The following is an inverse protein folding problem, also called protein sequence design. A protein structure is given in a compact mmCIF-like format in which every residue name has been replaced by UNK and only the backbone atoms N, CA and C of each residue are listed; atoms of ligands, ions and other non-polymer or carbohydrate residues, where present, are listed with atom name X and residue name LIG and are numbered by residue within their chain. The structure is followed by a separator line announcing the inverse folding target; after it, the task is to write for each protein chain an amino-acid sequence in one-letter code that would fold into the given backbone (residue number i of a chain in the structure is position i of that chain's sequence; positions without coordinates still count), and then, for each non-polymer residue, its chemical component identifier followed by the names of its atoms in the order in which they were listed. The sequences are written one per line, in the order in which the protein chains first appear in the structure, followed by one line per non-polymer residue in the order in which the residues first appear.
data_IF_903678774919
#
_entry.id   IF_903678774919
#
_cell.length_a   1.000
_cell.length_b   1.000
_cell.length_c   1.000
_cell.angle_alpha   90.00
_cell.angle_beta   90.00
_cell.angle_gamma   90.00
#
_symmetry.space_group_name_H-M   'P 1'
#
loop_
_entity.id
_entity.type
_entity.pdbx_description
1 polymer ?
#
# COMPACT_ATOMS: atom_id res chain seq x y z
N UNK A 1 -9.50 -7.70 30.74
CA UNK A 1 -10.68 -8.12 30.40
C UNK A 1 -9.97 -9.41 29.72
N UNK A 2 -10.91 -10.51 29.72
CA UNK A 2 -9.95 -11.49 29.24
C UNK A 2 -10.72 -11.43 27.52
N UNK A 3 -9.86 -12.16 27.08
CA UNK A 3 -10.74 -11.91 25.42
C UNK A 3 -11.65 -12.51 25.21
N UNK A 4 -12.83 -12.27 24.60
CA UNK A 4 -13.97 -13.39 24.21
C UNK A 4 -13.29 -14.52 23.13
N UNK A 5 -13.62 -15.69 23.39
CA UNK A 5 -13.23 -17.11 22.52
C UNK A 5 -14.17 -17.21 21.71
N UNK A 6 -13.82 -17.68 20.61
CA UNK A 6 -14.46 -17.82 19.23
C UNK A 6 -14.07 -19.16 18.72
N UNK A 7 -14.75 -20.28 18.60
CA UNK A 7 -14.53 -21.48 18.13
C UNK A 7 -15.51 -21.93 16.28
N UNK A 8 -16.02 -21.05 16.61
CA UNK A 8 -17.53 -21.61 15.27
C UNK A 8 -17.05 -20.72 14.15
N UNK A 9 -16.91 -21.17 13.05
CA UNK A 9 -16.72 -20.49 11.99
C UNK A 9 -18.23 -20.22 10.98
N UNK A 10 -18.98 -20.12 11.82
CA UNK A 10 -20.10 -19.72 11.58
C UNK A 10 -20.52 -18.36 12.33
N UNK A 11 -20.26 -17.80 12.89
CA UNK A 11 -19.90 -16.79 13.99
C UNK A 11 -20.03 -15.39 13.14
N UNK A 12 -21.07 -14.38 13.34
CA UNK A 12 -21.02 -13.35 12.44
C UNK A 12 -19.63 -12.65 12.36
N UNK A 13 -18.28 -12.19 13.57
CA UNK A 13 -17.82 -11.48 13.53
C UNK A 13 -16.55 -12.19 12.31
N UNK A 14 -16.40 -13.46 12.42
CA UNK A 14 -15.69 -14.36 11.74
C UNK A 14 -15.75 -14.45 10.22
N UNK A 15 -17.74 -14.23 9.87
CA UNK A 15 -17.90 -14.69 8.69
C UNK A 15 -18.01 -12.85 8.14
N UNK A 16 -17.88 -11.82 8.66
CA UNK A 16 -17.47 -10.61 7.97
C UNK A 16 -15.97 -10.54 8.05
N UNK A 17 -15.12 -10.64 9.27
CA UNK A 17 -13.63 -10.82 8.32
C UNK A 17 -13.24 -11.08 7.08
N UNK A 18 -14.03 -12.60 7.29
CA UNK A 18 -14.04 -13.22 5.99
C UNK A 18 -14.10 -12.73 4.50
N UNK A 19 -15.47 -11.84 4.86
CA UNK A 19 -15.47 -11.51 3.56
C UNK A 19 -15.05 -10.15 2.96
N UNK A 20 -14.17 -9.50 3.64
CA UNK A 20 -12.99 -8.52 3.60
C UNK A 20 -12.01 -8.89 2.68
N UNK A 21 -11.82 -10.02 2.14
CA UNK A 21 -11.40 -10.79 0.60
C UNK A 21 -11.97 -10.26 -0.25
N UNK A 22 -12.85 -9.95 -0.44
CA UNK A 22 -13.68 -9.29 -1.23
C UNK A 22 -13.93 -7.87 -1.54
N UNK A 23 -13.32 -7.23 -2.23
CA UNK A 23 -13.28 -5.58 -2.95
C UNK A 23 -14.50 -5.07 -2.44
N UNK A 24 -15.22 -5.22 -2.53
CA UNK A 24 -17.00 -4.78 -2.54
C UNK A 24 -16.73 -4.55 -0.99
N UNK A 25 -16.92 -5.59 -0.06
CA UNK A 25 -16.80 -5.88 1.64
C UNK A 25 -15.92 -4.59 1.87
N UNK A 26 -14.84 -4.47 1.49
CA UNK A 26 -14.01 -3.51 1.65
C UNK A 26 -14.55 -2.18 1.10
N UNK A 27 -14.75 -1.87 0.19
CA UNK A 27 -15.19 -0.79 -0.43
C UNK A 27 -16.63 -0.46 1.15
N UNK A 28 -17.44 -1.19 0.88
CA UNK A 28 -18.62 -0.89 1.69
C UNK A 28 -18.36 -0.94 2.92
N UNK A 29 -17.27 -1.28 3.87
CA UNK A 29 -17.36 -1.24 5.16
C UNK A 29 -16.10 -0.28 5.81
N UNK A 30 -15.45 0.06 4.62
CA UNK A 30 -13.87 1.01 5.00
C UNK A 30 -12.86 0.20 5.60
N UNK A 31 -13.01 -1.21 6.13
CA UNK A 31 -11.91 -1.65 6.78
C UNK A 31 -10.97 -2.82 5.66
N UNK A 32 -10.19 -3.16 6.51
CA UNK A 32 -9.13 -4.54 5.44
C UNK A 32 -8.67 -5.19 6.37
N UNK A 33 -7.87 -6.35 6.02
CA UNK A 33 -6.93 -7.26 7.35
C UNK A 33 -5.81 -7.27 6.89
N UNK A 34 -4.59 -7.07 7.62
CA UNK A 34 -3.46 -7.42 7.71
C UNK A 34 -3.24 -8.25 8.69
N UNK A 35 -2.23 -9.31 8.19
CA UNK A 35 -1.93 -10.75 8.84
C UNK A 35 -0.66 -10.51 9.58
N UNK A 36 -0.49 -11.08 10.83
CA UNK A 36 0.92 -11.24 11.40
C UNK A 36 1.30 -9.88 12.15
N UNK A 37 1.77 -10.17 13.68
CA UNK A 37 1.94 -9.29 14.50
C UNK A 37 2.80 -8.20 14.44
N UNK A 38 3.85 -8.55 13.99
CA UNK A 38 4.92 -7.42 13.08
C UNK A 38 3.91 -6.28 12.60
N UNK A 39 2.84 -6.61 11.52
CA UNK A 39 1.99 -5.80 10.71
C UNK A 39 0.96 -4.96 11.75
N UNK A 40 0.21 -5.68 12.60
CA UNK A 40 -0.44 -5.35 13.72
C UNK A 40 0.41 -4.11 14.53
N UNK A 41 1.12 -4.70 14.76
CA UNK A 41 2.31 -3.22 15.81
C UNK A 41 2.83 -2.23 14.70
N UNK A 42 3.31 -2.53 13.55
CA UNK A 42 3.94 -1.14 12.59
C UNK A 42 2.46 -0.25 11.93
N UNK A 43 0.95 -1.03 12.49
CA UNK A 43 -0.22 -0.07 12.22
C UNK A 43 -0.32 0.66 13.79
N UNK A 44 -0.21 0.19 14.65
CA UNK A 44 -0.37 0.93 16.06
C UNK A 44 0.46 1.70 16.15
N UNK A 45 2.18 1.64 15.93
CA UNK A 45 2.96 2.62 15.67
C UNK A 45 3.36 3.63 15.16
N UNK A 46 2.33 3.58 13.99
CA UNK A 46 1.62 4.96 13.07
C UNK A 46 0.16 5.50 13.50
N UNK A 47 -0.19 4.98 14.34
CA UNK A 47 -1.46 5.71 14.99
C UNK A 47 -2.82 4.66 14.73
N UNK A 48 -2.52 3.52 14.01
CA UNK A 48 -3.52 3.05 12.94
C UNK A 48 -4.46 2.03 14.47
N UNK A 49 -4.72 2.27 14.75
CA UNK A 49 -5.58 0.78 16.00
C UNK A 49 -6.28 -0.23 15.44
N UNK A 50 -6.59 -1.36 15.74
CA UNK A 50 -7.27 -2.42 14.91
C UNK A 50 -8.76 -2.21 15.58
N UNK A 51 -9.88 -2.46 14.57
CA UNK A 51 -10.94 -2.22 14.86
C UNK A 51 -11.41 -3.85 15.65
N UNK A 52 -10.68 -4.80 14.94
CA UNK A 52 -10.77 -6.30 15.79
C UNK A 52 -9.38 -6.88 15.90
N UNK A 53 -8.90 -7.06 16.54
CA UNK A 53 -7.88 -8.59 16.74
C UNK A 53 -7.98 -9.63 17.01
N UNK A 54 -8.02 -10.87 16.16
CA UNK A 54 -7.39 -11.90 16.04
C UNK A 54 -6.70 -12.31 16.61
N UNK A 55 -6.80 -13.65 17.17
CA UNK A 55 -5.49 -14.09 17.99
C UNK A 55 -5.42 -16.03 18.15
N UNK A 56 -4.72 -16.64 18.06
CA UNK A 56 -4.76 -17.81 18.01
C UNK A 56 -4.27 -18.00 19.89
N UNK A 57 -4.24 -19.02 20.64
CA UNK A 57 -4.10 -19.25 21.98
C UNK A 57 -2.65 -18.82 21.94
N UNK A 58 -1.53 -19.31 21.09
CA UNK A 58 -0.19 -19.36 21.23
C UNK A 58 0.72 -18.10 21.09
N UNK A 59 -0.35 -16.94 20.37
CA UNK A 59 -0.19 -16.08 20.54
C UNK A 59 0.14 -14.78 21.65
N UNK A 60 -0.64 -15.10 22.52
CA UNK A 60 -0.88 -14.62 23.96
C UNK A 60 0.04 -14.39 24.62
N UNK A 61 1.09 -15.29 24.26
CA UNK A 61 2.47 -15.36 25.12
C UNK A 61 3.32 -14.38 25.14
N UNK A 62 3.20 -13.85 23.95
CA UNK A 62 3.95 -12.72 22.47
C UNK A 62 4.30 -11.79 23.98
N UNK A 63 5.40 -11.39 24.01
CA UNK A 63 5.60 -9.96 24.73
C UNK A 63 4.87 -8.87 23.91
N UNK A 64 4.87 -8.60 22.51
CA UNK A 64 4.15 -7.39 21.72
C UNK A 64 2.50 -7.78 21.88
N UNK A 65 2.04 -9.15 22.20
CA UNK A 65 0.69 -9.32 22.10
C UNK A 65 0.13 -8.03 23.38
N UNK A 66 0.69 -7.54 24.16
CA UNK A 66 -0.12 -6.86 25.40
C UNK A 66 -0.11 -5.68 24.81
N UNK A 67 0.90 -5.45 23.76
CA UNK A 67 0.81 -3.65 23.41
C UNK A 67 -0.30 -3.82 22.07
N UNK A 68 -0.87 -4.74 21.43
CA UNK A 68 -1.80 -4.94 20.25
C UNK A 68 -3.14 -5.12 21.15
N UNK A 69 -3.06 -5.73 22.38
CA UNK A 69 -4.37 -5.58 22.96
C UNK A 69 -4.87 -4.50 23.73
N UNK A 70 -3.86 -3.90 24.25
CA UNK A 70 -4.24 -2.54 24.79
C UNK A 70 -4.75 -1.20 24.00
N UNK A 71 -3.40 -1.31 22.65
CA UNK A 71 -3.96 -0.38 21.48
C UNK A 71 -5.34 -1.04 21.19
N UNK A 72 -5.84 -1.75 20.99
CA UNK A 72 -7.45 -2.17 20.41
C UNK A 72 -8.15 -1.61 21.18
N UNK A 73 -8.01 -2.41 22.60
CA UNK A 73 -9.50 -1.84 23.41
C UNK A 73 -9.22 -0.64 23.89
N UNK A 74 -7.75 0.12 23.54
CA UNK A 74 -8.15 1.71 24.27
C UNK A 74 -8.70 2.60 22.79
N UNK A 75 -8.97 1.93 21.80
CA UNK A 75 -9.70 2.56 20.48
C UNK A 75 -11.09 1.89 20.58
N UNK A 76 -11.12 0.89 21.33
CA UNK A 76 -12.58 0.72 21.61
C UNK A 76 -13.19 -0.38 20.26
N UNK A 77 -11.84 -1.24 20.46
CA UNK A 77 -11.72 -2.31 19.58
C UNK A 77 -11.83 -3.50 19.82
N UNK A 78 -12.59 -4.96 19.45
CA UNK A 78 -12.43 -5.99 20.09
C UNK A 78 -11.34 -6.68 19.62
N UNK A 79 -11.23 -7.64 20.84
CA UNK A 79 -9.90 -8.60 20.71
C UNK A 79 -10.87 -9.67 20.87
N UNK A 80 -10.43 -10.85 20.35
CA UNK A 80 -10.81 -12.01 20.15
C UNK A 80 -9.96 -13.11 19.84
N UNK A 81 -9.98 -14.44 20.89
CA UNK A 81 -9.28 -15.67 20.62
C UNK A 81 -9.88 -16.70 20.17
N UNK A 82 -9.64 -16.68 18.47
CA UNK A 82 -9.84 -17.64 18.06
C UNK A 82 -9.09 -18.87 17.98
N UNK A 83 -9.55 -20.44 17.12
CA UNK A 83 -9.47 -21.14 16.74
C UNK A 83 -8.21 -21.23 15.46
N UNK A 84 -7.04 -22.14 15.70
CA UNK A 84 -6.45 -22.33 14.28
C UNK A 84 -6.93 -22.28 13.17
N UNK A 85 -8.04 -23.34 13.14
CA UNK A 85 -9.01 -23.27 11.77
C UNK A 85 -9.73 -21.74 10.95
N UNK A 86 -9.94 -21.00 12.16
CA UNK A 86 -10.55 -19.78 12.01
C UNK A 86 -9.15 -19.10 11.32
N UNK A 87 -8.50 -18.68 12.11
CA UNK A 87 -7.04 -18.09 11.65
C UNK A 87 -6.97 -18.57 9.61
N UNK A 88 -6.59 -19.89 9.49
CA UNK A 88 -6.51 -20.07 8.49
C UNK A 88 -7.58 -20.29 7.30
N UNK A 89 -8.56 -19.85 7.69
CA UNK A 89 -10.25 -19.48 6.68
C UNK A 89 -10.00 -18.16 6.50
N UNK A 90 -9.69 -17.56 7.68
CA UNK A 90 -9.59 -16.06 7.82
C UNK A 90 -8.52 -15.62 6.72
N UNK A 91 -7.35 -15.83 6.83
CA UNK A 91 -6.07 -15.95 5.87
C UNK A 91 -5.85 -16.32 4.46
N UNK A 92 -7.04 -17.43 4.85
CA UNK A 92 -7.11 -18.48 3.30
C UNK A 92 -5.47 -18.90 3.04
N UNK A 93 -5.00 -19.50 4.29
CA UNK A 93 -3.58 -19.92 4.35
C UNK A 93 -3.47 -21.45 5.08
N UNK A 94 -2.86 -22.53 4.66
CA UNK A 94 -2.97 -23.58 5.62
C UNK A 94 -2.03 -23.18 6.53
N UNK A 95 -0.74 -22.33 6.60
CA UNK A 95 -0.48 -22.16 7.84
C UNK A 95 -0.43 -20.25 8.27
N UNK A 96 -1.42 -19.86 8.65
CA UNK A 96 -1.72 -18.78 8.93
C UNK A 96 -0.55 -18.06 10.13
N UNK A 97 -0.84 -17.01 9.95
CA UNK A 97 -0.49 -16.04 11.35
C UNK A 97 -0.82 -16.27 12.14
N UNK A 98 -0.13 -16.62 13.28
CA UNK A 98 -1.30 -16.33 14.73
C UNK A 98 -1.84 -15.39 15.18
N UNK A 99 -1.75 -14.19 14.46
CA UNK A 99 -3.17 -13.02 14.77
C UNK A 99 -2.74 -12.35 13.46
N UNK A 100 -4.28 -11.50 13.49
CA UNK A 100 -4.86 -11.01 12.47
C UNK A 100 -5.72 -9.80 13.18
N UNK A 101 -5.10 -8.44 12.16
CA UNK A 101 -5.69 -7.27 12.81
C UNK A 101 -6.71 -7.05 11.66
N UNK A 102 -8.03 -6.32 11.82
CA UNK A 102 -8.66 -5.64 10.69
C UNK A 102 -8.80 -4.08 11.20
N UNK A 103 -8.61 -3.27 10.29
CA UNK A 103 -8.05 -1.91 10.36
C UNK A 103 -9.03 -1.00 9.19
N UNK A 104 -10.00 0.05 10.00
CA UNK A 104 -9.98 1.24 8.75
C UNK A 104 -9.14 1.48 7.67
N UNK A 105 -9.47 1.33 6.58
CA UNK A 105 -8.65 2.38 5.09
C UNK A 105 -8.83 3.83 5.48
N UNK A 106 -7.70 3.96 4.38
CA UNK A 106 -7.22 5.59 4.75
C UNK A 106 -6.52 5.83 3.34
N UNK A 107 -7.65 7.01 3.23
CA UNK A 107 -6.89 7.33 1.79
C UNK A 107 -6.99 9.33 2.20
N UNK A 108 -5.51 9.74 1.67
CA UNK A 108 -5.81 11.11 1.81
C UNK A 108 -5.94 11.90 0.60
N UNK A 109 -6.69 13.13 0.95
CA UNK A 109 -7.14 14.16 -0.62
C UNK A 109 -5.70 14.38 -1.45
N UNK A 110 -6.11 14.09 -2.45
CA UNK A 110 -5.24 14.87 -3.33
C UNK A 110 -4.28 16.06 -3.13
N UNK A 111 -5.32 17.47 -2.15
CA UNK A 111 -4.52 18.44 -1.68
C UNK A 111 -3.97 18.33 -0.81
N UNK A 112 -4.06 17.15 0.31
CA UNK A 112 -3.48 16.99 1.15
C UNK A 112 -1.40 16.17 0.65
N UNK A 113 -1.20 16.14 -0.55
CA UNK A 113 -0.45 15.44 -0.75
C UNK A 113 0.95 16.19 -0.31
N UNK A 114 1.88 15.42 0.22
CA UNK A 114 3.04 16.62 0.67
C UNK A 114 3.93 15.75 0.31
N UNK A 115 4.98 16.47 -0.66
CA UNK A 115 6.70 15.79 -1.07
C UNK A 115 7.41 15.04 0.17
N UNK A 116 6.71 14.80 0.93
CA UNK A 116 7.87 13.88 2.37
C UNK A 116 9.27 14.65 2.47
N UNK A 117 9.58 13.66 3.33
CA UNK A 117 11.50 13.98 3.68
C UNK A 117 12.59 14.09 2.66
N UNK A 118 12.24 12.74 1.41
CA UNK A 118 12.71 12.56 0.86
C UNK A 118 12.35 13.75 -0.91
N UNK A 119 11.30 14.16 -0.40
CA UNK A 119 11.47 15.65 -1.51
C UNK A 119 10.58 14.69 -2.50
N UNK A 120 9.85 13.95 -2.45
CA UNK A 120 9.71 12.99 -3.57
C UNK A 120 7.83 12.39 -3.14
N UNK A 121 6.98 12.24 -4.41
CA UNK A 121 5.55 11.46 -4.14
C UNK A 121 5.89 10.53 -5.50
N UNK A 122 5.14 9.31 -5.47
CA UNK A 122 5.14 8.34 -6.39
C UNK A 122 3.44 8.37 -6.83
N UNK A 123 3.47 8.57 -8.77
CA UNK A 123 1.80 8.64 -8.80
C UNK A 123 2.07 7.04 -9.88
N UNK A 124 1.26 6.38 -9.65
CA UNK A 124 1.01 4.88 -10.29
C UNK A 124 -0.34 5.41 -10.99
N UNK A 125 -0.11 4.82 -13.01
CA UNK A 125 -1.48 4.77 -13.42
C UNK A 125 -1.48 3.76 -13.75
N UNK A 126 -3.07 3.13 -13.66
CA UNK A 126 -3.87 2.12 -13.93
C UNK A 126 -3.04 0.82 -13.36
N UNK A 127 -2.23 0.53 -12.46
CA UNK A 127 -1.25 -0.74 -11.81
C UNK A 127 -2.17 -1.45 -11.62
N UNK A 128 -1.73 -2.83 -12.12
CA UNK A 128 -3.00 -3.90 -11.68
C UNK A 128 -2.60 -4.75 -10.95
N UNK A 129 -1.51 -4.95 -10.99
CA UNK A 129 -0.82 -5.89 -9.62
C UNK A 129 -0.52 -5.84 -8.71
N UNK A 130 -1.53 -6.31 -7.50
CA UNK A 130 -1.21 -6.00 -6.14
C UNK A 130 -0.09 -6.30 -5.70
N UNK A 131 0.85 -7.29 -5.91
CA UNK A 131 2.24 -7.46 -5.03
C UNK A 131 2.86 -6.15 -6.36
N UNK A 132 3.10 -5.60 -6.98
CA UNK A 132 3.84 -4.61 -7.44
C UNK A 132 3.30 -3.42 -6.72
N UNK A 133 1.99 -3.08 -6.59
CA UNK A 133 1.82 -1.69 -5.75
C UNK A 133 1.89 -2.25 -4.49
N UNK A 134 2.07 -3.44 -4.02
CA UNK A 134 2.18 -3.19 -2.09
C UNK A 134 3.99 -3.46 -2.32
N UNK A 135 4.39 -4.01 -3.42
CA UNK A 135 6.06 -3.53 -3.02
C UNK A 135 6.49 -2.02 -3.33
N UNK A 136 6.33 -1.43 -4.28
CA UNK A 136 6.23 0.08 -4.39
C UNK A 136 6.15 0.81 -3.46
N UNK A 137 4.79 0.75 -2.70
CA UNK A 137 4.61 1.33 -1.07
C UNK A 137 5.58 1.14 -0.54
N UNK A 138 6.44 -0.28 -0.01
CA UNK A 138 7.54 -0.48 0.78
C UNK A 138 8.56 0.05 0.57
N UNK A 139 8.38 -0.05 -1.17
CA UNK A 139 9.54 0.98 -1.38
C UNK A 139 9.67 2.18 -1.05
N UNK A 140 8.90 3.10 -1.27
CA UNK A 140 8.53 4.53 -1.14
C UNK A 140 8.81 4.88 0.87
N UNK A 141 8.35 3.71 1.25
CA UNK A 141 8.56 4.00 2.76
C UNK A 141 10.27 3.76 3.14
N UNK A 142 10.96 3.46 2.45
CA UNK A 142 11.84 2.63 2.72
C UNK A 142 12.67 4.06 2.42
N UNK A 143 12.49 4.82 0.79
CA UNK A 143 12.81 6.16 0.58
C UNK A 143 12.17 7.32 0.97
N UNK A 144 11.41 7.44 2.12
CA UNK A 144 11.01 8.52 2.46
C UNK A 144 10.01 9.59 2.09
N UNK A 145 9.06 8.63 0.74
CA UNK A 145 8.36 9.67 -0.03
C UNK A 145 7.21 10.19 0.94
N UNK A 146 6.44 10.88 0.58
CA UNK A 146 5.07 11.75 0.81
C UNK A 146 4.25 10.68 0.77
N UNK A 147 4.06 10.10 0.02
CA UNK A 147 3.15 9.24 -0.57
C UNK A 147 2.86 8.72 -1.99
N UNK A 148 1.97 7.72 -2.06
CA UNK A 148 1.92 7.05 -3.35
C UNK A 148 0.40 7.79 -3.79
N UNK A 149 0.38 7.90 -4.80
CA UNK A 149 -1.23 8.58 -5.75
C UNK A 149 -1.21 7.58 -6.74
N UNK A 150 -3.12 6.98 -6.66
CA UNK A 150 -3.51 5.60 -7.41
C UNK A 150 -4.07 6.59 -8.40
N UNK A 151 -3.78 6.36 -10.12
CA UNK A 151 -4.47 7.18 -11.12
C UNK A 151 -5.00 6.20 -11.88
N UNK A 152 -6.42 6.81 -11.88
CA UNK A 152 -7.42 5.82 -12.72
C UNK A 152 -7.73 4.67 -12.38
N UNK A 153 -8.24 3.42 -12.60
CA UNK A 153 -8.52 1.95 -12.30
C UNK A 153 -7.09 1.48 -11.71
N UNK A 154 -6.78 1.91 -10.91
CA UNK A 154 -6.16 0.70 -10.05
C UNK A 154 -6.55 -0.52 -9.28
N UNK A 155 -5.54 -1.63 -9.13
CA UNK A 155 -5.94 -2.62 -8.21
C UNK A 155 -5.93 -2.35 -6.56
N UNK A 156 -6.63 -3.04 -5.96
CA UNK A 156 -7.14 -2.45 -4.21
C UNK A 156 -5.89 -2.22 -4.11
N UNK A 157 -5.18 -1.40 -3.18
CA UNK A 157 -4.20 -1.57 -1.99
C UNK A 157 -4.25 -1.77 -0.89
N UNK A 158 -5.45 -2.25 -0.44
CA UNK A 158 -5.89 -3.11 0.46
C UNK A 158 -6.20 -4.18 0.39
N UNK A 159 -6.37 -4.82 -0.60
CA UNK A 159 -6.39 -6.43 -1.18
C UNK A 159 -5.59 -7.25 -0.37
N UNK A 160 -5.66 -7.98 0.24
CA UNK A 160 -4.78 -8.67 1.11
C UNK A 160 -3.26 -9.00 0.53
N UNK A 161 -2.92 -9.47 -0.61
CA UNK A 161 -2.04 -9.60 -1.42
C UNK A 161 -1.59 -8.31 -1.37
N UNK A 162 -1.84 -7.28 -1.73
CA UNK A 162 -1.28 -5.78 -1.79
C UNK A 162 -0.59 -5.31 -0.31
N UNK A 163 -1.39 -5.46 0.86
CA UNK A 163 -1.20 -5.22 2.24
C UNK A 163 0.29 -6.27 3.00
N UNK A 164 -0.12 -7.63 2.35
CA UNK A 164 1.08 -8.21 2.27
C UNK A 164 2.13 -8.25 1.64
N UNK A 165 2.52 -7.68 0.76
CA UNK A 165 3.58 -7.08 0.19
C UNK A 165 4.51 -5.94 0.51
N UNK A 166 3.29 -4.77 1.31
CA UNK A 166 4.06 -4.04 1.82
C UNK A 166 4.84 -3.98 3.42
N UNK A 167 4.32 -4.88 3.87
CA UNK A 167 5.01 -5.45 4.56
C UNK A 167 4.98 -4.65 6.25
N UNK A 168 4.01 -3.65 6.43
CA UNK A 168 3.75 -2.83 7.30
C UNK A 168 3.56 -1.62 6.56
N UNK A 169 4.11 -1.34 5.36
CA UNK A 169 4.18 0.12 5.33
C UNK A 169 3.49 0.83 4.68
N UNK A 170 1.80 -0.03 4.51
CA UNK A 170 0.62 0.55 4.12
C UNK A 170 0.07 1.38 5.38
N UNK A 171 0.53 1.30 6.42
CA UNK A 171 0.31 2.15 7.49
C UNK A 171 0.90 3.27 7.85
N UNK A 172 2.44 3.70 6.67
CA UNK A 172 3.31 4.51 6.84
C UNK A 172 3.19 5.43 5.53
N UNK A 173 3.12 4.86 4.58
CA UNK A 173 2.99 5.64 3.15
C UNK A 173 1.74 6.38 3.37
N UNK A 174 1.31 7.50 2.94
CA UNK A 174 0.01 7.60 2.53
C UNK A 174 -0.44 7.93 1.46
N UNK A 175 -1.58 7.05 1.07
CA UNK A 175 -2.30 6.49 -0.20
C UNK A 175 -3.14 7.77 -0.61
N UNK A 176 -3.37 7.95 -1.80
CA UNK A 176 -4.40 8.78 -2.20
C UNK A 176 -4.82 8.52 -3.62
N UNK A 177 -5.82 8.45 -3.89
CA UNK A 177 -6.57 7.96 -5.16
C UNK A 177 -7.11 9.49 -5.95
N UNK A 178 -6.88 9.43 -7.21
CA UNK A 178 -7.67 10.41 -8.33
C UNK A 178 -8.04 9.43 -9.42
N UNK A 179 -8.58 9.87 -10.06
CA UNK A 179 -9.20 10.10 -11.29
C UNK A 179 -8.15 10.88 -12.63
N UNK A 180 -7.94 10.41 -13.92
CA UNK A 180 -6.85 11.19 -14.14
C UNK A 180 -7.09 12.38 -14.50
N UNK A 181 -8.31 13.08 -14.75
CA UNK A 181 -8.54 14.49 -14.79
C UNK A 181 -8.58 15.27 -13.60
N UNK A 182 -8.77 14.23 -12.45
CA UNK A 182 -8.44 15.18 -11.34
C UNK A 182 -6.50 15.43 -11.08
N UNK A 183 -6.09 14.30 -11.29
CA UNK A 183 -4.22 13.76 -10.92
C UNK A 183 -4.01 15.33 -12.14
N UNK A 184 -4.86 15.36 -13.44
CA UNK A 184 -3.64 16.24 -14.46
C UNK A 184 -4.41 17.78 -13.90
N UNK A 185 -5.52 18.02 -13.12
CA UNK A 185 -5.85 18.86 -12.74
C UNK A 185 -5.02 19.65 -11.73
N UNK A 186 -4.31 18.55 -10.65
CA UNK A 186 -3.46 18.82 -9.53
C UNK A 186 -2.46 19.21 -9.85
N UNK A 187 -1.84 18.24 -10.44
CA UNK A 187 -0.32 18.32 -11.24
C UNK A 187 0.18 19.42 -11.96
N UNK A 188 -0.53 20.58 -12.30
CA UNK A 188 -0.55 21.71 -12.79
C UNK A 188 0.49 22.70 -11.83
N UNK A 189 0.00 22.35 -10.30
CA UNK A 189 0.34 23.30 -9.67
C UNK A 189 2.14 22.52 -8.37
N UNK A 190 2.29 21.37 -9.66
CA UNK A 190 3.37 20.84 -8.55
C UNK A 190 4.76 22.12 -8.82
N UNK A 191 5.23 21.62 -7.50
CA UNK A 191 6.21 23.03 -7.74
C UNK A 191 7.85 22.57 -8.60
N UNK A 192 8.08 21.24 -8.37
CA UNK A 192 9.24 20.53 -8.57
C UNK A 192 9.14 19.74 -9.37
N UNK A 193 9.93 18.77 -10.52
CA UNK A 193 9.78 18.21 -11.64
C UNK A 193 8.34 16.99 -11.97
N UNK A 194 7.98 16.77 -12.40
CA UNK A 194 7.32 16.25 -12.63
C UNK A 194 8.01 15.12 -14.30
N UNK A 195 8.28 13.53 -13.54
CA UNK A 195 9.08 12.87 -14.37
C UNK A 195 8.42 11.51 -15.15
N UNK A 196 8.03 11.38 -16.07
CA UNK A 196 7.28 10.19 -16.59
C UNK A 196 8.19 9.02 -17.10
N UNK A 197 7.81 7.80 -16.64
CA UNK A 197 8.66 6.60 -17.33
C UNK A 197 8.43 6.54 -18.83
N UNK A 198 8.61 6.33 -19.81
CA UNK A 198 8.71 5.14 -20.74
C UNK A 198 9.58 4.68 -21.67
N UNK A 199 9.67 3.53 -22.10
CA UNK A 199 10.38 2.57 -22.89
C UNK A 199 11.41 3.65 -23.52
N UNK A 200 10.58 4.37 -24.63
CA UNK A 200 10.98 5.08 -26.30
C UNK A 200 11.58 6.09 -25.81
N UNK A 201 11.29 6.94 -24.45
CA UNK A 201 11.88 8.64 -24.30
C UNK A 201 13.24 8.30 -24.54
N UNK A 202 14.00 9.50 -24.78
CA UNK A 202 15.03 10.12 -25.22
C UNK A 202 16.28 9.83 -24.02
N UNK A 203 15.78 10.79 -23.33
CA UNK A 203 16.85 10.82 -22.10
C UNK A 203 16.75 9.76 -21.46
N UNK A 204 17.76 9.17 -20.40
CA UNK A 204 17.78 8.49 -19.49
C UNK A 204 17.76 9.05 -18.41
N UNK A 205 17.05 8.03 -17.38
CA UNK A 205 16.55 8.33 -15.94
C UNK A 205 17.91 8.90 -15.13
N UNK A 206 19.23 8.51 -15.40
CA UNK A 206 20.15 8.64 -14.41
C UNK A 206 20.77 9.87 -14.85
N UNK A 207 20.58 11.05 -16.37
CA UNK A 207 21.12 11.70 -16.99
C UNK A 207 20.23 13.33 -16.71
N UNK A 208 18.96 12.41 -16.23
CA UNK A 208 17.62 13.47 -15.69
C UNK A 208 18.23 14.73 -14.71
N UNK A 209 17.53 15.85 -14.57
CA UNK A 209 17.72 16.92 -13.36
C UNK A 209 16.37 16.35 -12.88
N UNK A 210 16.37 15.95 -11.30
CA UNK A 210 15.20 16.07 -10.54
C UNK A 210 15.18 17.24 -9.94
N UNK A 211 14.39 18.51 -10.61
CA UNK A 211 14.17 19.24 -9.42
C UNK A 211 13.20 19.29 -8.26
N UNK A 212 13.71 18.80 -7.05
CA UNK A 212 12.70 19.26 -5.54
C UNK A 212 11.35 19.62 -5.60
N UNK A 213 10.54 19.07 -5.07
CA UNK A 213 10.06 17.99 -5.12
C UNK A 213 10.15 17.17 -6.33
N UNK A 214 10.23 16.04 -6.50
CA UNK A 214 10.08 15.34 -7.73
C UNK A 214 8.73 14.53 -7.09
N UNK A 215 8.09 14.39 -8.78
CA UNK A 215 6.73 13.18 -8.79
C UNK A 215 6.90 12.55 -9.57
N UNK A 216 7.09 11.27 -8.99
CA UNK A 216 7.67 9.94 -10.55
C UNK A 216 5.98 9.77 -10.95
N UNK A 217 6.09 9.62 -12.15
CA UNK A 217 4.85 9.08 -12.61
C UNK A 217 5.25 7.68 -13.52
N UNK A 218 4.54 6.58 -13.53
CA UNK A 218 4.88 5.07 -13.75
C UNK A 218 3.69 4.92 -14.21
N UNK A 219 3.76 3.90 -15.38
CA UNK A 219 2.58 3.51 -16.20
C UNK A 219 1.97 2.17 -15.85
N UNK A 220 1.22 1.54 -16.31
CA UNK A 220 0.82 0.33 -16.26
C UNK A 220 1.45 -0.41 -16.93
N UNK A 221 1.95 -1.89 -16.26
CA UNK A 221 2.91 -3.28 -16.57
C UNK A 221 2.50 -3.67 -18.41
N UNK A 222 1.85 -3.45 -18.69
CA UNK A 222 1.50 -3.77 -20.36
C UNK A 222 1.88 -2.52 -21.18
N UNK A 223 0.87 -1.66 -20.63
CA UNK A 223 0.84 -0.88 -22.14
C UNK A 223 1.31 0.66 -21.53
N UNK A 224 2.03 0.86 -20.41
CA UNK A 224 2.54 1.84 -19.91
C UNK A 224 1.83 3.20 -19.35
N UNK A 225 2.50 4.13 -19.96
CA UNK A 225 1.72 5.65 -19.84
C UNK A 225 0.74 5.76 -21.17
N UNK A 226 -0.71 6.11 -20.90
CA UNK A 226 -1.50 6.73 -22.12
C UNK A 226 -0.66 7.72 -22.64
N UNK A 227 -0.95 8.26 -23.94
CA UNK A 227 -0.51 9.54 -24.49
C UNK A 227 -0.74 10.58 -23.97
N UNK A 228 -2.08 10.76 -23.39
CA UNK A 228 -2.36 11.77 -22.64
C UNK A 228 -2.06 11.64 -21.05
N UNK A 229 -1.75 10.86 -20.42
CA UNK A 229 -0.42 10.73 -19.18
C UNK A 229 0.56 11.37 -19.00
N UNK A 230 1.05 10.44 -20.60
CA UNK A 230 2.30 10.97 -21.13
C UNK A 230 3.16 12.29 -21.26
N UNK A 231 1.98 13.00 -21.56
CA UNK A 231 2.10 14.40 -22.07
C UNK A 231 2.14 15.43 -20.80
N UNK A 232 1.30 14.92 -19.30
CA UNK A 232 1.87 15.36 -18.39
C UNK A 232 2.99 16.17 -17.69
N UNK A 233 3.75 14.93 -17.91
CA UNK A 233 5.27 14.95 -17.28
C UNK A 233 6.47 15.87 -17.75
N UNK A 234 6.67 16.76 -17.13
CA UNK A 234 7.74 17.89 -17.52
C UNK A 234 9.01 16.97 -18.39
N UNK A 235 9.48 15.95 -18.03
CA UNK A 235 10.30 15.24 -18.93
C UNK A 235 10.01 13.43 -18.76
N UNK A 236 10.15 12.92 -19.75
CA UNK A 236 10.20 11.65 -20.17
C UNK A 236 11.25 11.14 -20.15
N UNK A 237 11.53 9.79 -19.11
CA UNK A 237 13.14 9.07 -19.25
C UNK A 237 12.54 7.82 -19.27
N UNK A 238 13.90 7.11 -19.60
CA UNK A 238 13.58 5.25 -19.68
C UNK A 238 14.53 4.98 -19.27
N UNK A 239 14.86 3.87 -18.76
CA UNK A 239 16.12 2.93 -17.79
C UNK A 239 16.63 2.23 -18.85
N UNK A 240 17.67 2.68 -18.87
CA UNK A 240 18.74 1.97 -20.30
C UNK A 240 18.77 0.39 -20.10
N UNK A 241 18.18 -0.55 -20.95
CA UNK A 241 17.84 -1.74 -21.15
C UNK A 241 19.52 -2.30 -21.85
N UNK A 242 20.58 -2.94 -21.39
CA UNK A 242 21.81 -3.86 -21.63
C UNK A 242 22.09 -4.93 -21.78
N UNK A 243 20.34 -5.88 -21.89
CA UNK A 243 20.56 -7.32 -21.88
C UNK A 243 19.58 -7.21 -23.12
N UNK A 244 18.89 -8.95 -22.97
CA UNK A 244 17.96 -9.16 -23.94
C UNK A 244 16.45 -8.53 -23.44
N UNK A 245 16.32 -8.42 -21.94
CA UNK A 245 15.03 -7.96 -21.63
C UNK A 245 14.78 -7.09 -22.04
N UNK A 246 13.36 -6.73 -22.84
CA UNK A 246 13.24 -5.28 -23.34
C UNK A 246 12.86 -4.15 -22.43
N UNK A 247 12.03 -4.86 -21.05
CA UNK A 247 11.20 -4.24 -20.26
C UNK A 247 11.89 -4.75 -18.40
N UNK A 248 11.48 -3.82 -17.31
CA UNK A 248 11.58 -4.20 -16.07
C UNK A 248 10.43 -4.32 -15.56
N UNK A 249 10.13 -5.38 -14.28
CA UNK A 249 8.76 -5.05 -13.56
C UNK A 249 8.87 -4.10 -13.15
N UNK A 250 7.16 -3.59 -12.69
CA UNK A 250 7.09 -2.25 -12.26
C UNK A 250 7.28 -1.72 -11.29
N UNK A 251 7.84 -2.50 -9.71
CA UNK A 251 7.91 -2.32 -9.18
C UNK A 251 9.82 -2.27 -8.79
N UNK A 252 10.55 -3.03 -9.79
CA UNK A 252 11.73 -2.84 -9.97
C UNK A 252 12.13 -1.54 -10.49
N UNK A 253 11.19 -1.07 -11.60
CA UNK A 253 11.29 0.30 -12.58
C UNK A 253 11.23 1.69 -11.30
N UNK A 254 9.95 1.20 -11.19
CA UNK A 254 9.69 2.11 -9.96
C UNK A 254 10.56 2.72 -8.58
N UNK A 255 11.43 1.41 -8.14
CA UNK A 255 12.10 1.60 -7.28
C UNK A 255 13.81 2.32 -7.98
N UNK A 256 13.93 2.15 -8.87
CA UNK A 256 14.82 2.42 -9.70
C UNK A 256 14.98 4.09 -10.01
N UNK A 257 13.67 4.69 -9.77
CA UNK A 257 13.03 6.01 -10.40
C UNK A 257 12.58 6.38 -8.85
N UNK A 258 12.39 5.87 -8.34
CA UNK A 258 12.77 6.67 -6.60
C UNK A 258 14.01 6.99 -6.35
N UNK A 259 14.53 6.06 -6.31
CA UNK A 259 16.30 6.65 -6.01
C UNK A 259 17.14 7.32 -6.61
N UNK A 260 17.08 7.04 -7.73
CA UNK A 260 17.59 8.36 -9.00
C UNK A 260 16.62 9.43 -8.36
N UNK A 261 15.37 9.72 -7.79
CA UNK A 261 14.92 11.23 -7.61
C UNK A 261 15.43 11.77 -6.36
N UNK A 262 16.05 11.14 -5.48
CA UNK A 262 15.87 11.20 -3.83
C UNK A 262 17.71 11.07 -4.19
N UNK A 263 18.19 11.08 -4.70
CA UNK A 263 19.72 10.96 -4.54
C UNK A 263 20.18 12.40 -4.79
#
# INVERSE_FOLDING_TARGET
MSARAISSLQNPTVKAVRALHMRKERDETGLFVAEGLKNVIEGIDTGHAPRILMHGPDAAAHPMMRKAVQATQGSGGEVIEVTHDILAKVSRRENPQAVVGVFPQAFRPLEQVEPGPAQCVVALHRVRDPGNLGTIVRTADAAGCGGVILVGECCDPYSVEAVRATMGSIFAVPLTRATEAEFAAWRAGWAGSVVGTLLTAAASHAEAAYRKPALILMGNEQQGLTPEMAALPDLNVKIPMRGRADSLNLSVATGIMIYAATA
#
